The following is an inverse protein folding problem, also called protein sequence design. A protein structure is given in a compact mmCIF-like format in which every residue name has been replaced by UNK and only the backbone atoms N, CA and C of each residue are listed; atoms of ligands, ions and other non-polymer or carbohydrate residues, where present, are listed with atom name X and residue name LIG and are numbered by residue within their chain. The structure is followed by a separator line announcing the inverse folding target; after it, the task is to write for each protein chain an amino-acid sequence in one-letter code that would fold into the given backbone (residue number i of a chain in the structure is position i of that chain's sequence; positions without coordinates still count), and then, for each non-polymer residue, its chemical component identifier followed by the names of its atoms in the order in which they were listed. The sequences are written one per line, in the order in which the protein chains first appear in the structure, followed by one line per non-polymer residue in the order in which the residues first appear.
data_IF_333738914189
#
_entry.id   IF_333738914189
#
_cell.length_a   1.000
_cell.length_b   1.000
_cell.length_c   1.000
_cell.angle_alpha   90.00
_cell.angle_beta   90.00
_cell.angle_gamma   90.00
#
_symmetry.space_group_name_H-M   'P 1'
#
loop_
_entity.id
_entity.type
_entity.pdbx_description
1 polymer ?
#
# COMPACT_ATOMS: atom_id res chain seq x y z
N UNK A 1 23.17 18.81 3.69
CA UNK A 1 22.09 19.33 3.07
C UNK A 1 22.65 18.42 1.55
N UNK A 2 21.92 17.57 0.63
CA UNK A 2 22.18 16.97 -0.64
C UNK A 2 21.00 17.92 -1.16
N UNK A 3 21.33 19.00 -2.16
CA UNK A 3 20.14 19.55 -2.50
C UNK A 3 19.24 18.61 -3.53
N UNK A 4 18.06 18.44 -3.84
CA UNK A 4 17.18 16.98 -4.94
C UNK A 4 17.56 17.74 -6.29
N UNK A 5 18.72 17.59 -6.87
CA UNK A 5 18.56 18.17 -8.14
C UNK A 5 18.71 16.86 -9.35
N UNK A 6 18.28 15.58 -8.68
CA UNK A 6 18.80 14.37 -9.06
C UNK A 6 17.54 13.90 -9.94
N UNK A 7 16.38 14.47 -9.98
CA UNK A 7 14.92 14.34 -10.34
C UNK A 7 14.85 14.66 -11.92
N UNK A 8 15.57 15.82 -12.18
CA UNK A 8 16.05 16.14 -13.62
C UNK A 8 16.44 15.43 -14.56
N UNK A 9 17.32 14.45 -13.94
CA UNK A 9 18.35 14.48 -15.02
C UNK A 9 18.26 12.47 -14.70
N UNK A 10 17.02 12.30 -14.27
CA UNK A 10 16.76 10.73 -13.92
C UNK A 10 16.96 9.59 -14.94
N UNK A 11 16.90 10.70 -16.13
CA UNK A 11 17.42 9.41 -17.23
C UNK A 11 18.97 8.97 -17.68
N UNK A 12 19.39 9.71 -16.94
CA UNK A 12 21.45 10.02 -16.95
C UNK A 12 21.88 8.95 -15.65
N UNK A 13 21.15 9.42 -14.69
CA UNK A 13 21.85 8.58 -13.61
C UNK A 13 21.56 7.01 -13.20
N UNK A 14 20.79 6.06 -14.20
CA UNK A 14 20.43 5.15 -13.94
C UNK A 14 21.35 4.09 -14.31
N UNK A 15 22.28 4.71 -14.33
CA UNK A 15 23.83 3.69 -14.93
C UNK A 15 24.47 3.13 -13.64
N UNK A 16 24.04 3.71 -12.37
CA UNK A 16 25.20 3.32 -11.22
C UNK A 16 24.68 2.24 -10.17
N UNK A 17 25.49 1.96 -10.10
CA UNK A 17 25.60 0.57 -9.03
C UNK A 17 24.52 -0.53 -9.25
N UNK A 18 24.52 -2.20 -8.93
CA UNK A 18 23.65 -2.84 -8.76
C UNK A 18 22.75 -2.79 -8.04
N UNK A 19 21.16 -2.79 -8.52
CA UNK A 19 19.87 -2.80 -7.37
C UNK A 19 20.43 -4.42 -6.13
N UNK A 20 19.90 -3.57 -5.12
CA UNK A 20 20.04 -4.23 -3.87
C UNK A 20 18.19 -4.90 -3.70
N UNK A 21 17.94 -5.55 -3.01
CA UNK A 21 16.49 -6.09 -2.91
C UNK A 21 15.73 -5.06 -2.87
N UNK A 22 15.49 -3.90 -2.23
CA UNK A 22 14.48 -2.59 -1.93
C UNK A 22 14.47 -1.87 -3.29
N UNK A 23 15.86 -1.49 -3.90
CA UNK A 23 16.08 -0.61 -5.06
C UNK A 23 15.47 0.98 -4.67
N UNK A 24 15.27 0.94 -3.07
CA UNK A 24 14.69 2.42 -2.76
C UNK A 24 15.99 3.55 -1.98
N UNK A 25 15.94 4.16 -2.11
CA UNK A 25 16.93 5.34 -1.10
C UNK A 25 16.68 4.86 0.13
N UNK A 26 17.17 5.23 1.00
CA UNK A 26 17.46 5.58 2.35
C UNK A 26 16.43 6.91 3.18
N UNK A 27 15.47 6.52 3.53
CA UNK A 27 15.13 7.96 4.08
C UNK A 27 15.07 8.15 5.06
N UNK A 28 15.73 9.42 5.86
CA UNK A 28 16.09 9.92 6.87
C UNK A 28 15.15 9.76 8.22
N UNK A 29 15.21 9.98 9.47
CA UNK A 29 13.99 9.64 10.15
C UNK A 29 13.38 11.31 10.69
N UNK A 30 13.98 12.36 10.12
CA UNK A 30 13.29 14.18 9.73
C UNK A 30 12.88 14.03 8.49
N UNK A 31 13.05 13.56 7.76
CA UNK A 31 12.68 13.78 5.83
C UNK A 31 11.27 12.75 5.75
N UNK A 32 10.22 13.30 4.59
CA UNK A 32 9.49 12.53 4.23
C UNK A 32 9.83 11.17 3.34
N UNK A 33 9.21 10.27 2.78
CA UNK A 33 9.04 8.86 2.77
C UNK A 33 9.73 9.52 1.16
N UNK A 34 9.92 10.82 0.71
CA UNK A 34 10.32 10.63 -0.65
C UNK A 34 11.59 11.98 -0.38
N UNK A 35 11.46 12.31 0.63
CA UNK A 35 12.70 13.74 0.55
C UNK A 35 11.81 15.13 0.14
N UNK A 36 10.72 15.45 -0.23
CA UNK A 36 9.76 16.48 -0.59
C UNK A 36 9.76 17.21 0.58
N UNK A 37 9.91 18.89 0.19
CA UNK A 37 9.71 19.82 0.94
C UNK A 37 8.24 19.85 1.55
N UNK A 38 8.03 20.91 2.12
CA UNK A 38 6.26 21.38 2.27
C UNK A 38 5.21 21.24 1.47
N UNK A 39 4.45 20.43 1.08
CA UNK A 39 3.31 20.26 0.20
C UNK A 39 3.59 21.33 -1.04
N UNK A 40 3.11 22.43 -0.76
CA UNK A 40 3.18 23.71 -1.65
C UNK A 40 4.40 24.13 -2.51
N UNK A 41 5.48 23.62 -1.72
CA UNK A 41 6.73 24.07 -2.78
C UNK A 41 6.99 22.61 -3.48
N UNK A 42 6.54 21.25 -3.32
CA UNK A 42 6.54 20.24 -3.77
C UNK A 42 5.90 20.10 -4.91
N UNK A 43 4.68 20.50 -4.61
CA UNK A 43 3.74 20.39 -6.18
C UNK A 43 4.22 21.63 -6.90
N UNK A 44 4.53 22.80 -6.66
CA UNK A 44 5.11 23.43 -7.60
C UNK A 44 5.64 22.49 -8.70
N UNK A 45 6.86 22.26 -8.17
CA UNK A 45 7.84 21.29 -8.52
C UNK A 45 7.39 20.24 -9.60
N UNK A 46 5.91 19.33 -8.74
CA UNK A 46 5.57 18.55 -9.80
C UNK A 46 4.18 19.01 -10.77
N UNK A 47 4.02 20.34 -10.41
CA UNK A 47 3.35 20.51 -11.87
C UNK A 47 3.68 21.39 -13.01
N UNK A 48 4.91 21.45 -12.94
CA UNK A 48 6.24 21.56 -14.26
C UNK A 48 6.03 19.75 -14.90
N UNK A 49 5.95 18.87 -14.18
CA UNK A 49 6.50 17.78 -14.82
C UNK A 49 4.69 17.32 -16.01
N UNK A 50 4.80 18.10 -16.99
CA UNK A 50 3.76 17.29 -18.08
C UNK A 50 3.42 16.21 -18.38
N UNK A 51 4.19 15.38 -18.71
CA UNK A 51 4.10 13.92 -18.56
C UNK A 51 3.52 13.45 -17.39
N UNK A 52 4.06 13.38 -16.27
CA UNK A 52 3.56 12.77 -15.43
C UNK A 52 1.67 13.40 -15.27
N UNK A 53 1.18 14.80 -15.34
CA UNK A 53 0.28 15.28 -15.18
C UNK A 53 -0.70 14.47 -16.37
N UNK A 54 -0.38 14.28 -17.74
CA UNK A 54 -0.93 13.96 -18.72
C UNK A 54 -0.93 12.06 -18.35
N UNK A 55 -0.08 11.56 -18.02
CA UNK A 55 -0.33 10.18 -17.22
C UNK A 55 -1.36 10.08 -16.09
N UNK A 56 -1.22 11.04 -14.95
CA UNK A 56 -2.29 10.67 -13.89
C UNK A 56 -3.79 11.33 -14.39
N UNK A 57 -3.79 12.55 -15.23
CA UNK A 57 -4.99 12.57 -15.51
C UNK A 57 -5.65 11.83 -16.65
N UNK A 58 -5.10 10.42 -17.45
CA UNK A 58 -5.69 9.92 -18.19
C UNK A 58 -6.04 8.34 -17.11
N UNK A 59 -4.94 7.62 -16.15
CA UNK A 59 -5.42 7.06 -15.52
C UNK A 59 -6.41 6.93 -14.69
N UNK A 60 -6.37 8.38 -13.72
CA UNK A 60 -7.48 8.70 -12.90
C UNK A 60 -8.92 8.67 -14.05
N UNK A 61 -8.90 8.81 -14.77
CA UNK A 61 -10.35 9.36 -15.97
C UNK A 61 -10.40 7.97 -16.17
N UNK A 62 -10.01 7.12 -16.65
CA UNK A 62 -10.36 5.61 -16.65
C UNK A 62 -11.33 4.95 -15.34
N UNK A 63 -10.30 5.20 -14.62
CA UNK A 63 -10.56 4.58 -13.10
C UNK A 63 -12.15 5.12 -12.94
N UNK A 64 -12.02 6.67 -12.90
CA UNK A 64 -13.42 6.73 -12.33
C UNK A 64 -14.60 6.57 -13.43
N UNK A 65 -14.53 6.72 -14.53
CA UNK A 65 -15.48 6.00 -16.05
C UNK A 65 -15.95 4.47 -15.27
N UNK A 66 -15.12 3.70 -15.46
CA UNK A 66 -14.94 2.12 -14.91
C UNK A 66 -16.14 2.32 -13.46
N UNK A 67 -15.58 2.84 -12.42
CA UNK A 67 -16.28 2.79 -11.39
C UNK A 67 -17.35 3.08 -10.87
N UNK A 68 -17.59 4.39 -11.75
CA UNK A 68 -18.91 4.73 -12.13
C UNK A 68 -20.48 3.81 -12.76
N UNK A 69 -19.74 3.24 -13.57
CA UNK A 69 -20.36 2.47 -14.54
C UNK A 69 -20.77 1.23 -13.69
N UNK A 70 -19.90 0.63 -12.83
CA UNK A 70 -20.35 -0.22 -11.86
C UNK A 70 -20.57 -0.28 -10.47
N UNK A 71 -20.71 0.86 -10.17
CA UNK A 71 -21.68 1.07 -9.23
C UNK A 71 -23.04 1.94 -9.69
N UNK A 72 -23.33 2.57 -10.77
CA UNK A 72 -24.74 2.74 -10.89
C UNK A 72 -25.59 1.51 -11.54
N UNK A 73 -24.59 0.13 -11.70
CA UNK A 73 -25.00 -1.24 -11.47
C UNK A 73 -26.08 -1.68 -10.16
N UNK A 74 -25.52 -0.77 -9.12
CA UNK A 74 -26.18 -1.38 -8.06
C UNK A 74 -27.26 -0.13 -7.66
N UNK A 75 -28.28 -0.34 -7.05
CA UNK A 75 -29.73 0.13 -6.78
C UNK A 75 -29.43 0.61 -4.99
N UNK A 76 -28.65 -0.33 -4.78
CA UNK A 76 -28.38 -0.55 -3.06
C UNK A 76 -26.89 -0.15 -2.40
N UNK A 77 -26.18 0.73 -3.62
CA UNK A 77 -25.06 1.53 -3.19
C UNK A 77 -24.84 2.03 -2.50
N UNK A 78 -25.42 3.19 -1.57
CA UNK A 78 -25.95 3.58 -0.42
C UNK A 78 -25.73 3.16 0.92
N UNK A 79 -26.96 1.86 0.66
CA UNK A 79 -27.17 1.12 1.83
C UNK A 79 -25.92 -0.01 2.36
N UNK A 80 -25.39 0.10 1.44
CA UNK A 80 -23.88 -0.53 1.33
C UNK A 80 -22.47 0.47 1.78
N UNK A 81 -22.61 1.52 1.59
CA UNK A 81 -21.79 2.41 2.27
C UNK A 81 -21.58 3.02 3.42
N UNK A 82 -23.55 2.48 4.13
CA UNK A 82 -23.69 3.06 5.26
C UNK A 82 -23.15 1.61 5.99
N UNK A 83 -23.45 0.60 5.74
CA UNK A 83 -22.82 -0.93 6.42
C UNK A 83 -21.55 -0.54 6.48
N UNK A 84 -20.92 -0.38 5.52
CA UNK A 84 -19.65 -0.53 5.82
C UNK A 84 -18.73 0.35 6.60
N UNK A 85 -19.37 1.82 6.49
CA UNK A 85 -19.15 2.72 8.04
C UNK A 85 -19.47 2.13 9.16
N UNK A 86 -20.81 1.81 9.22
CA UNK A 86 -21.47 0.89 10.72
C UNK A 86 -20.33 0.01 11.22
N UNK A 87 -19.93 -1.37 10.29
CA UNK A 87 -19.11 -2.34 10.63
C UNK A 87 -17.87 -1.68 11.25
N UNK A 88 -17.40 -0.53 10.63
CA UNK A 88 -15.68 -0.14 10.82
C UNK A 88 -16.08 0.51 11.95
N UNK A 89 -16.99 1.18 12.49
CA UNK A 89 -17.69 2.18 13.61
C UNK A 89 -17.60 0.93 14.56
N UNK A 90 -18.24 0.01 14.60
CA UNK A 90 -18.39 -1.06 15.24
C UNK A 90 -17.24 -1.95 15.59
N UNK A 91 -16.37 -2.02 14.77
CA UNK A 91 -15.08 -2.71 14.73
C UNK A 91 -14.13 -1.41 15.70
N UNK A 92 -14.01 -0.37 15.33
CA UNK A 92 -12.91 0.89 15.86
C UNK A 92 -13.74 1.06 17.65
N UNK A 93 -14.56 1.24 17.73
CA UNK A 93 -15.74 1.16 19.30
C UNK A 93 -14.94 -0.32 20.13
N UNK A 94 -15.23 -1.44 19.29
CA UNK A 94 -14.72 -2.33 20.05
C UNK A 94 -13.10 -3.71 19.56
N UNK A 95 -12.37 -2.41 19.48
CA UNK A 95 -10.92 -3.31 18.94
C UNK A 95 -10.18 -3.94 19.38
N UNK A 96 -9.69 -3.43 20.81
CA UNK A 96 -9.34 -4.23 21.92
C UNK A 96 -9.76 -5.50 22.04
N UNK A 97 -11.18 -6.00 22.08
CA UNK A 97 -11.84 -7.56 22.27
C UNK A 97 -11.64 -8.11 20.58
N UNK A 98 -12.14 -7.33 20.01
CA UNK A 98 -11.70 -8.00 18.68
C UNK A 98 -10.26 -8.58 18.13
N UNK A 99 -9.22 -7.52 18.69
CA UNK A 99 -7.63 -7.98 18.32
C UNK A 99 -7.25 -9.34 19.34
N UNK A 100 -7.74 -9.37 20.68
CA UNK A 100 -7.69 -10.69 21.79
C UNK A 100 -8.44 -11.46 20.44
N UNK A 101 -9.68 -11.72 20.43
CA UNK A 101 -10.74 -12.80 19.38
C UNK A 101 -9.31 -13.65 18.68
N UNK A 102 -9.45 -12.39 17.36
CA UNK A 102 -8.54 -13.05 16.56
C UNK A 102 -6.97 -13.14 17.01
N UNK A 103 -6.41 -12.98 17.79
CA UNK A 103 -5.02 -13.44 18.07
C UNK A 103 -5.70 -14.89 18.51
N UNK A 104 -6.41 -15.19 19.58
CA UNK A 104 -7.20 -16.73 20.41
C UNK A 104 -7.17 -17.19 18.62
N UNK A 105 -8.16 -17.42 17.98
CA UNK A 105 -8.34 -17.94 16.79
C UNK A 105 -7.35 -18.09 15.73
N UNK A 106 -7.03 -17.11 15.85
CA UNK A 106 -5.48 -17.42 14.64
C UNK A 106 -4.30 -18.62 14.87
N UNK A 107 -4.33 -18.24 16.43
CA UNK A 107 -3.36 -19.37 17.34
C UNK A 107 -4.10 -20.32 17.09
N UNK A 108 -4.92 -20.29 17.42
CA UNK A 108 -5.68 -22.22 17.29
C UNK A 108 -5.65 -22.79 16.31
N UNK A 109 -5.72 -22.18 14.81
CA UNK A 109 -5.38 -22.23 13.94
C UNK A 109 -3.79 -22.57 13.47
N UNK A 110 -3.17 -22.46 14.48
CA UNK A 110 -1.60 -22.54 13.90
C UNK A 110 -0.65 -21.39 14.03
N UNK A 111 -0.94 -20.29 13.60
CA UNK A 111 -0.53 -18.67 13.39
C UNK A 111 0.41 -18.45 14.52
N UNK A 112 1.40 -17.74 14.20
CA UNK A 112 1.94 -16.99 15.49
C UNK A 112 2.16 -15.52 15.41
N UNK A 113 1.17 -14.96 16.42
CA UNK A 113 1.01 -13.94 16.44
C UNK A 113 1.47 -13.09 17.11
N UNK A 114 2.36 -11.61 16.56
CA UNK A 114 3.16 -10.87 17.35
C UNK A 114 2.33 -9.58 17.02
N UNK A 115 3.13 -8.54 18.09
CA UNK A 115 2.22 -7.12 18.35
C UNK A 115 3.46 -6.03 18.15
N UNK A 116 3.88 -5.27 17.47
CA UNK A 116 4.24 -4.45 17.17
C UNK A 116 3.62 -3.28 17.65
N UNK A 117 3.94 -2.31 18.42
CA UNK A 117 4.16 -0.98 19.03
C UNK A 117 4.38 0.25 18.05
N UNK A 118 5.27 0.12 17.42
CA UNK A 118 5.99 0.83 16.07
C UNK A 118 6.47 0.04 15.09
N UNK A 119 7.06 0.94 14.07
CA UNK A 119 7.96 0.62 13.19
C UNK A 119 8.81 -0.07 13.39
N UNK A 120 9.45 0.35 14.55
CA UNK A 120 11.03 -0.28 14.72
C UNK A 120 10.86 -1.68 15.24
N UNK A 121 10.14 -2.08 16.42
CA UNK A 121 9.54 -3.12 16.56
C UNK A 121 8.83 -4.22 15.79
N UNK A 122 7.97 -3.59 14.98
CA UNK A 122 7.76 -4.57 13.58
C UNK A 122 8.59 -4.91 12.98
N UNK A 123 9.61 -3.84 11.95
CA UNK A 123 10.60 -4.42 11.16
C UNK A 123 11.59 -5.37 12.01
N UNK A 124 12.26 -5.24 13.53
CA UNK A 124 12.92 -6.09 14.41
C UNK A 124 12.36 -7.43 14.03
N UNK A 125 11.03 -7.72 14.65
CA UNK A 125 10.58 -9.01 14.66
C UNK A 125 10.23 -9.87 12.94
N UNK A 126 9.99 -9.00 12.17
CA UNK A 126 10.36 -9.59 10.58
C UNK A 126 11.66 -9.88 10.17
N UNK A 127 12.59 -9.55 10.57
CA UNK A 127 13.74 -9.40 10.11
C UNK A 127 14.27 -10.13 10.73
N UNK A 128 14.22 -10.48 12.39
CA UNK A 128 14.70 -12.01 13.15
C UNK A 128 13.74 -13.27 12.61
N UNK A 129 12.26 -12.92 11.97
CA UNK A 129 11.26 -14.53 11.53
C UNK A 129 12.44 -14.93 10.38
N UNK A 130 12.65 -14.21 9.49
CA UNK A 130 13.59 -13.92 8.24
C UNK A 130 14.60 -14.80 8.61
N UNK A 131 15.57 -14.23 9.18
CA UNK A 131 17.23 -14.91 9.71
C UNK A 131 16.31 -15.99 10.31
N UNK A 132 15.93 -16.40 11.12
CA UNK A 132 15.65 -17.77 11.75
C UNK A 132 15.45 -18.70 10.42
N UNK A 133 14.74 -18.14 9.71
CA UNK A 133 14.84 -19.20 8.55
C UNK A 133 16.14 -19.52 7.98
N UNK A 134 17.41 -19.07 8.06
CA UNK A 134 18.42 -18.72 7.36
C UNK A 134 18.42 -18.03 5.78
N UNK A 135 16.94 -17.84 5.48
CA UNK A 135 16.98 -16.88 4.02
C UNK A 135 17.55 -15.39 4.00
N UNK A 136 17.81 -15.03 3.01
CA UNK A 136 18.97 -14.11 2.39
C UNK A 136 17.73 -13.06 1.32
N UNK A 137 17.13 -13.87 0.83
CA UNK A 137 15.98 -12.91 0.35
C UNK A 137 14.09 -13.33 0.69
N UNK A 138 13.61 -12.52 0.22
CA UNK A 138 12.14 -12.84 0.52
C UNK A 138 11.11 -12.63 -0.94
N UNK A 139 10.22 -12.95 -0.65
CA UNK A 139 9.55 -12.27 -2.07
C UNK A 139 8.19 -11.37 -1.40
N UNK A 140 7.85 -10.69 -1.97
CA UNK A 140 7.00 -9.92 -1.28
C UNK A 140 5.63 -9.24 -2.18
N UNK A 141 4.21 -9.41 -1.17
CA UNK A 141 3.43 -8.20 -2.29
C UNK A 141 2.94 -7.20 -1.50
N UNK A 142 2.77 -6.46 -2.37
CA UNK A 142 2.65 -4.68 -2.02
C UNK A 142 1.61 -5.14 -0.73
N UNK A 143 2.35 -3.87 0.14
CA UNK A 143 1.21 -3.89 1.45
C UNK A 143 1.77 -2.58 1.74
N UNK A 144 0.76 -1.26 1.65
CA UNK A 144 0.80 -0.05 2.29
C UNK A 144 1.41 -0.24 4.05
N UNK A 145 0.94 -1.15 4.63
CA UNK A 145 1.47 -1.43 6.56
C UNK A 145 3.29 -1.52 6.37
N UNK A 146 3.32 -2.60 5.41
CA UNK A 146 5.24 -2.56 5.02
C UNK A 146 5.88 -1.72 4.52
N UNK A 147 5.58 -0.69 3.68
CA UNK A 147 5.66 0.43 2.86
C UNK A 147 5.73 1.86 4.17
N UNK A 148 4.76 1.67 5.41
CA UNK A 148 4.80 2.63 5.93
C UNK A 148 6.04 2.23 7.31
N UNK A 149 6.15 1.07 7.57
CA UNK A 149 7.20 1.13 8.60
C UNK A 149 8.52 0.75 7.70
N UNK A 150 8.95 1.07 6.47
CA UNK A 150 10.03 0.99 5.60
C UNK A 150 10.72 -0.31 5.69
N UNK A 151 9.66 -1.33 5.78
CA UNK A 151 10.25 -2.82 5.97
C UNK A 151 11.21 -2.92 4.88
N UNK A 152 11.36 -2.65 3.30
CA UNK A 152 12.01 -3.15 2.53
C UNK A 152 13.42 -1.79 2.58
N UNK A 153 13.43 -1.20 3.43
CA UNK A 153 14.96 -0.75 3.72
C UNK A 153 15.38 -1.50 5.31
N UNK A 154 14.68 -1.32 5.76
CA UNK A 154 15.01 -2.12 7.40
C UNK A 154 15.35 -3.90 6.41
N UNK A 155 14.88 -4.43 6.05
CA UNK A 155 15.06 -6.10 5.59
C UNK A 155 16.89 -5.77 4.44
N UNK A 156 16.71 -4.72 3.83
CA UNK A 156 18.36 -4.59 3.26
C UNK A 156 19.15 -4.23 4.35
N UNK A 157 19.21 -3.20 5.13
CA UNK A 157 19.81 -2.87 5.79
C UNK A 157 20.58 -3.89 7.07
N UNK A 158 19.36 -5.24 7.18
CA UNK A 158 20.18 -6.79 7.59
C UNK A 158 20.65 -7.59 6.49
N UNK A 159 20.84 -7.33 5.58
CA UNK A 159 21.45 -8.29 4.22
C UNK A 159 20.57 -9.12 3.57
N UNK A 160 18.72 -8.56 3.73
CA UNK A 160 17.91 -9.41 2.77
C UNK A 160 17.32 -8.80 1.82
N UNK A 161 17.37 -9.38 0.88
CA UNK A 161 16.82 -8.65 -0.02
C UNK A 161 15.34 -9.22 -0.61
N UNK A 162 14.98 -8.38 -0.73
CA UNK A 162 13.12 -8.16 -0.36
C UNK A 162 12.92 -7.54 -2.09
N UNK A 163 11.71 -8.96 -2.79
CA UNK A 163 11.28 -9.01 -4.14
C UNK A 163 9.95 -8.33 -4.25
N UNK A 164 9.69 -7.11 -4.75
CA UNK A 164 8.19 -6.92 -5.15
C UNK A 164 8.12 -8.02 -6.19
N UNK A 165 6.53 -8.52 -6.00
CA UNK A 165 6.30 -9.14 -6.61
C UNK A 165 4.97 -8.58 -7.65
N UNK A 166 4.55 -7.58 -7.06
CA UNK A 166 3.19 -6.94 -8.10
C UNK A 166 3.90 -5.96 -9.26
N UNK A 167 3.44 -5.82 -10.44
CA UNK A 167 4.22 -5.38 -11.71
C UNK A 167 4.40 -4.00 -11.60
N UNK A 168 3.87 -3.36 -10.92
CA UNK A 168 3.74 -1.51 -10.75
C UNK A 168 4.86 -1.56 -9.75
N UNK A 169 5.02 -2.42 -8.51
CA UNK A 169 5.55 -2.07 -7.51
C UNK A 169 7.25 -2.71 -8.19
N UNK A 170 7.31 -3.50 -9.02
CA UNK A 170 8.54 -4.01 -9.61
C UNK A 170 9.22 -2.89 -10.38
N UNK A 171 7.89 -2.00 -11.50
CA UNK A 171 8.48 -0.88 -12.05
C UNK A 171 9.41 0.20 -11.33
N UNK A 172 8.63 0.01 -10.06
CA UNK A 172 9.00 1.26 -9.06
C UNK A 172 10.65 0.74 -8.43
N UNK A 173 10.67 -0.14 -8.22
CA UNK A 173 11.68 -0.96 -7.63
C UNK A 173 12.88 -1.27 -8.46
N UNK A 174 12.77 -1.55 -9.53
CA UNK A 174 13.58 -1.57 -11.13
C UNK A 174 13.79 -0.31 -11.28
N UNK A 175 12.80 0.96 -11.10
CA UNK A 175 13.39 1.92 -11.81
C UNK A 175 13.78 3.42 -10.54
N UNK A 176 14.42 2.35 -9.22
CA UNK A 176 14.51 2.87 -8.21
C UNK A 176 13.63 4.51 -7.86
N UNK A 177 12.53 4.26 -8.16
CA UNK A 177 11.49 5.10 -7.86
C UNK A 177 10.62 4.92 -6.71
N UNK A 178 9.27 5.94 -6.66
CA UNK A 178 8.73 6.25 -5.15
C UNK A 178 7.67 5.61 -6.29
N UNK A 179 6.60 4.96 -4.82
CA UNK A 179 5.28 4.92 -5.45
C UNK A 179 4.58 6.46 -5.33
N UNK A 180 3.73 6.60 -6.46
CA UNK A 180 2.81 7.37 -6.35
C UNK A 180 1.22 7.62 -6.21
N UNK A 181 1.00 6.56 -6.00
CA UNK A 181 -0.50 5.64 -6.00
C UNK A 181 -0.77 4.91 -4.69
N UNK A 182 -1.45 4.55 -4.36
CA UNK A 182 -1.71 3.61 -3.33
C UNK A 182 -2.04 2.56 -3.87
N UNK A 183 -2.55 2.46 -5.08
CA UNK A 183 -3.27 1.00 -5.16
C UNK A 183 -2.28 0.21 -7.28
N UNK A 184 -1.97 1.70 -7.66
CA UNK A 184 -1.04 1.51 -9.07
C UNK A 184 -0.14 2.63 -8.75
N UNK A 185 1.12 2.05 -7.79
CA UNK A 185 2.37 2.45 -7.65
C UNK A 185 2.80 3.50 -8.42
N UNK A 186 3.17 2.64 -9.63
CA UNK A 186 3.92 3.17 -11.51
C UNK A 186 2.92 4.07 -12.12
N UNK A 187 1.94 4.32 -11.41
CA UNK A 187 0.66 5.33 -12.04
C UNK A 187 1.35 6.71 -13.29
N UNK A 188 2.37 7.39 -12.93
CA UNK A 188 3.27 7.61 -13.35
C UNK A 188 3.72 7.73 -14.15
N UNK A 189 4.49 6.68 -14.48
CA UNK A 189 4.99 5.63 -15.63
C UNK A 189 4.48 5.54 -16.57
N UNK A 190 4.82 5.59 -17.54
CA UNK A 190 3.93 5.08 -19.56
C UNK A 190 4.65 3.85 -20.02
N UNK A 191 3.97 3.40 -20.70
CA UNK A 191 4.71 1.89 -21.23
C UNK A 191 6.22 2.19 -22.05
N UNK A 192 6.56 3.31 -22.48
CA UNK A 192 7.84 3.03 -23.05
C UNK A 192 9.04 3.51 -21.72
N UNK A 193 8.27 3.87 -21.06
CA UNK A 193 9.49 4.37 -19.67
C UNK A 193 9.57 3.05 -18.99
N UNK A 194 8.49 2.07 -19.08
CA UNK A 194 8.80 1.01 -18.28
C UNK A 194 9.46 0.34 -18.83
N UNK A 195 9.24 -0.09 -20.49
CA UNK A 195 10.69 -1.00 -21.83
C UNK A 195 11.52 -0.68 -21.27
N UNK A 196 11.67 0.68 -21.10
CA UNK A 196 13.29 1.11 -20.64
C UNK A 196 13.97 0.52 -19.60
N UNK A 197 13.17 0.89 -18.24
CA UNK A 197 13.58 0.23 -17.30
C UNK A 197 13.66 -1.21 -16.98
N UNK A 198 12.75 -2.33 -18.32
CA UNK A 198 13.19 -3.58 -17.65
C UNK A 198 14.20 -3.88 -18.93
N UNK A 199 14.32 -3.40 -19.43
CA UNK A 199 15.72 -3.67 -20.56
C UNK A 199 16.72 -3.53 -19.67
N UNK A 200 17.10 -2.49 -18.85
CA UNK A 200 18.29 -1.96 -18.40
C UNK A 200 18.28 -2.66 -17.12
N UNK A 201 17.13 -2.95 -16.14
CA UNK A 201 17.83 -3.20 -14.95
C UNK A 201 17.23 -4.79 -14.52
N UNK A 202 16.91 -5.64 -15.51
CA UNK A 202 16.15 -6.77 -14.89
C UNK A 202 17.50 -7.71 -15.25
N UNK A 203 18.15 -7.67 -16.04
CA UNK A 203 19.73 -8.25 -16.27
C UNK A 203 20.61 -8.29 -14.64
N UNK A 204 20.16 -6.74 -14.04
CA UNK A 204 21.15 -6.60 -13.16
C UNK A 204 20.57 -7.79 -11.44
N UNK A 205 19.42 -7.93 -11.38
CA UNK A 205 19.43 -8.76 -10.22
C UNK A 205 18.09 -9.86 -10.48
N UNK A 206 18.71 -10.57 -11.77
CA UNK A 206 17.70 -11.91 -12.21
C UNK A 206 17.95 -12.56 -13.81
N UNK A 207 16.62 -12.68 -14.03
CA UNK A 207 16.42 -12.94 -15.83
C UNK A 207 16.29 -11.45 -16.22
N UNK A 208 17.09 -11.71 -17.44
CA UNK A 208 16.61 -10.71 -18.27
C UNK A 208 15.69 -10.62 -19.02
N UNK A 209 15.03 -8.96 -19.53
CA UNK A 209 14.27 -8.92 -20.32
C UNK A 209 14.79 -9.45 -21.76
N UNK A 210 13.42 -9.64 -22.72
CA UNK A 210 14.40 -10.19 -23.94
C UNK A 210 14.51 -8.73 -24.38
N UNK A 211 15.52 -9.06 -25.62
CA UNK A 211 16.24 -7.79 -26.48
C UNK A 211 15.59 -7.47 -27.14
N UNK A 212 14.05 -7.76 -27.80
CA UNK A 212 13.06 -7.56 -28.88
C UNK A 212 11.93 -7.14 -28.37
N UNK A 213 12.04 -6.77 -26.44
CA UNK A 213 11.01 -6.19 -25.61
C UNK A 213 10.51 -5.07 -26.26
N UNK A 214 9.21 -4.95 -26.56
CA UNK A 214 8.09 -3.52 -26.79
C UNK A 214 7.17 -3.31 -25.89
N UNK A 215 6.70 -1.86 -25.76
CA UNK A 215 5.98 -1.36 -25.21
C UNK A 215 4.45 -1.87 -25.06
N UNK A 216 4.33 -2.93 -25.74
CA UNK A 216 3.24 -3.44 -25.23
C UNK A 216 2.91 -4.54 -23.88
N UNK A 217 1.30 -4.23 -23.91
CA UNK A 217 1.41 -4.49 -21.93
C UNK A 217 1.38 -6.42 -22.01
N UNK A 218 1.27 -6.70 -23.32
CA UNK A 218 1.41 -8.50 -22.54
C UNK A 218 2.61 -8.80 -23.07
N UNK A 219 3.85 -7.91 -23.68
CA UNK A 219 4.73 -8.27 -23.83
C UNK A 219 5.55 -7.83 -22.45
N UNK A 220 5.49 -6.67 -22.08
CA UNK A 220 5.65 -6.35 -21.08
C UNK A 220 5.14 -7.15 -19.44
N UNK A 221 4.06 -7.18 -19.27
CA UNK A 221 3.78 -8.42 -18.40
C UNK A 221 4.35 -9.89 -18.45
N UNK A 222 4.59 -9.93 -19.57
CA UNK A 222 5.32 -11.60 -19.65
C UNK A 222 6.33 -11.21 -19.65
N UNK A 223 7.37 -10.55 -19.73
CA UNK A 223 8.81 -9.98 -19.45
C UNK A 223 8.72 -10.12 -17.69
N UNK A 224 7.70 -9.06 -17.06
CA UNK A 224 7.59 -9.33 -15.79
C UNK A 224 7.62 -10.47 -14.71
N UNK A 225 6.34 -11.62 -15.45
CA UNK A 225 6.09 -12.86 -15.35
C UNK A 225 7.45 -13.84 -15.23
N UNK A 226 7.96 -13.92 -16.26
CA UNK A 226 9.25 -14.35 -16.26
C UNK A 226 10.46 -14.11 -15.30
N UNK A 227 10.46 -12.96 -15.16
CA UNK A 227 11.83 -12.65 -13.99
C UNK A 227 11.33 -13.24 -13.03
N UNK A 228 9.87 -12.48 -12.59
CA UNK A 228 9.53 -12.94 -11.15
C UNK A 228 9.40 -14.64 -10.47
N UNK A 229 9.37 -15.29 -11.94
CA UNK A 229 8.98 -16.88 -11.77
C UNK A 229 10.39 -17.74 -10.62
N UNK A 230 11.21 -17.10 -11.32
CA UNK A 230 12.74 -18.10 -10.82
C UNK A 230 13.03 -17.31 -9.21
N UNK A 231 12.37 -15.89 -9.03
CA UNK A 231 12.39 -15.77 -7.29
C UNK A 231 11.21 -16.38 -6.17
N UNK A 232 10.15 -16.64 -7.30
CA UNK A 232 8.72 -17.14 -6.48
C UNK A 232 9.42 -18.48 -6.20
N UNK A 233 10.04 -19.15 -7.25
CA UNK A 233 10.65 -20.69 -6.94
C UNK A 233 11.62 -20.98 -6.02
N UNK A 234 12.14 -20.17 -5.56
CA UNK A 234 13.27 -20.51 -4.76
C UNK A 234 13.10 -19.77 -3.57
N UNK A 235 12.04 -18.45 -3.07
CA UNK A 235 12.02 -17.70 -1.78
C UNK A 235 11.28 -19.19 -0.98
N UNK A 236 12.02 -18.68 0.36
CA UNK A 236 11.43 -19.25 1.48
C UNK A 236 10.87 -18.81 2.08
N UNK A 237 10.36 -17.46 2.38
CA UNK A 237 9.92 -17.04 2.87
C UNK A 237 8.78 -15.60 1.77
N UNK A 238 8.04 -15.33 2.37
CA UNK A 238 6.62 -14.83 1.91
C UNK A 238 6.37 -13.76 2.87
N UNK A 239 6.41 -13.02 2.76
CA UNK A 239 5.74 -11.43 3.16
C UNK A 239 4.68 -10.99 2.50
N UNK A 240 3.49 -10.54 3.40
CA UNK A 240 2.26 -9.71 2.90
C UNK A 240 1.80 -8.77 4.05
N UNK A 241 1.14 -8.49 3.77
CA UNK A 241 -0.30 -7.38 4.17
C UNK A 241 -1.58 -8.15 4.43
N UNK A 242 -2.50 -8.01 4.83
CA UNK A 242 -3.60 -8.33 4.22
C UNK A 242 -4.63 -7.01 4.28
N UNK A 243 -5.82 -7.41 3.11
CA UNK A 243 -7.13 -6.15 3.06
C UNK A 243 -7.86 -6.46 4.41
N UNK A 244 -7.92 -7.51 5.09
CA UNK A 244 -8.90 -7.52 6.01
C UNK A 244 -8.66 -8.52 7.23
N UNK A 245 -8.81 -8.48 8.53
CA UNK A 245 -8.51 -9.88 9.50
C UNK A 245 -9.71 -9.75 9.71
N UNK A 246 -10.33 -11.47 10.25
CA UNK A 246 -12.13 -11.55 10.35
C UNK A 246 -11.22 -12.28 11.62
N UNK A 247 -11.81 -11.65 12.98
CA UNK A 247 -11.90 -11.88 14.26
C UNK A 247 -12.51 -13.38 14.48
N UNK A 248 -13.66 -13.52 14.16
CA UNK A 248 -14.68 -14.61 14.58
C UNK A 248 -13.66 -15.91 13.77
N UNK A 249 -12.54 -16.09 13.15
CA UNK A 249 -12.39 -16.92 12.16
C UNK A 249 -10.79 -17.20 12.60
N UNK A 250 -10.19 -16.23 13.13
CA UNK A 250 -8.64 -15.76 13.20
C UNK A 250 -8.24 -15.69 11.46
N UNK A 251 -8.77 -15.68 10.43
CA UNK A 251 -8.49 -15.75 8.78
C UNK A 251 -7.86 -14.46 8.28
N UNK A 252 -6.80 -14.04 7.72
CA UNK A 252 -6.25 -13.33 6.72
C UNK A 252 -6.91 -12.85 5.32
N UNK A 253 -7.32 -12.14 4.35
CA UNK A 253 -7.68 -11.67 3.68
C UNK A 253 -7.28 -10.84 2.57
N UNK A 254 -6.76 -11.70 1.51
CA UNK A 254 -5.82 -10.51 0.45
C UNK A 254 -6.55 -10.77 -0.66
N UNK A 255 -6.86 -9.62 -1.45
CA UNK A 255 -7.82 -9.16 -2.21
C UNK A 255 -6.89 -8.77 -3.72
N UNK A 256 -7.12 -9.40 -4.71
CA UNK A 256 -5.44 -8.65 -5.55
C UNK A 256 -6.23 -9.19 -6.93
N UNK A 257 -5.61 -8.54 -8.01
CA UNK A 257 -5.64 -8.80 -9.85
C UNK A 257 -5.38 -9.72 -9.93
N UNK A 258 -3.60 -9.97 -9.92
CA UNK A 258 -2.49 -10.14 -10.35
C UNK A 258 -2.29 -11.93 -10.30
N UNK A 259 -2.15 -12.35 -9.14
CA UNK A 259 -2.41 -14.21 -8.45
C UNK A 259 -1.15 -13.68 -8.23
N UNK A 260 -0.08 -12.94 -7.93
CA UNK A 260 1.33 -12.82 -7.17
C UNK A 260 1.24 -12.92 -6.20
N UNK A 261 0.32 -12.03 -5.42
CA UNK A 261 -0.23 -12.46 -3.93
C UNK A 261 -0.21 -13.91 -3.62
N UNK A 262 -1.36 -14.43 -4.21
CA UNK A 262 -1.34 -16.09 -3.80
C UNK A 262 -0.18 -16.78 -4.19
N UNK A 263 0.24 -16.51 -4.88
CA UNK A 263 2.41 -17.28 -5.48
C UNK A 263 2.92 -17.25 -4.34
N UNK A 264 2.65 -15.62 -3.19
CA UNK A 264 3.73 -15.15 -2.31
C UNK A 264 2.96 -15.74 -0.84
N UNK A 265 1.86 -16.15 -0.69
CA UNK A 265 1.08 -16.44 0.22
C UNK A 265 1.06 -18.35 0.68
N UNK A 266 1.33 -18.62 -0.79
CA UNK A 266 1.50 -20.34 -0.97
C UNK A 266 2.45 -20.69 -1.01
N UNK A 267 3.21 -20.41 -1.67
CA UNK A 267 4.94 -20.86 -2.57
C UNK A 267 5.52 -21.35 -1.24
N UNK A 268 6.21 -20.13 -0.36
CA UNK A 268 6.86 -19.76 0.12
C UNK A 268 6.59 -20.94 1.86
N UNK A 269 7.97 -21.87 2.39
CA UNK A 269 7.46 -23.13 3.59
C UNK A 269 7.39 -21.76 4.87
N UNK A 270 7.59 -20.53 4.80
CA UNK A 270 7.33 -19.26 6.08
C UNK A 270 6.91 -18.06 4.96
N UNK A 271 5.40 -17.82 6.17
CA UNK A 271 4.59 -16.14 5.40
C UNK A 271 4.48 -16.08 6.92
N UNK A 272 5.00 -14.24 6.50
CA UNK A 272 4.59 -13.32 7.94
C UNK A 272 4.08 -12.03 7.14
N UNK A 273 2.58 -12.04 7.69
CA UNK A 273 1.75 -10.92 7.33
C UNK A 273 1.91 -10.05 8.13
N UNK A 274 2.28 -8.44 8.05
CA UNK A 274 2.15 -7.18 8.42
C UNK A 274 0.93 -6.28 8.38
N UNK A 275 0.11 -6.79 9.77
CA UNK A 275 -1.43 -6.23 9.29
C UNK A 275 -1.57 -5.11 10.27
N UNK A 276 -2.15 -4.16 9.56
CA UNK A 276 -2.83 -2.65 10.42
C UNK A 276 -3.31 -3.25 11.56
N UNK A 277 -3.83 -2.81 12.76
CA UNK A 277 -4.96 -3.28 13.77
C UNK A 277 -6.32 -2.59 13.10
N UNK A 278 -6.29 -1.69 12.90
CA UNK A 278 -7.60 -1.35 11.91
C UNK A 278 -8.37 -1.84 10.78
N UNK A 279 -7.22 -3.08 10.09
CA UNK A 279 -7.96 -3.83 9.33
C UNK A 279 -9.05 -5.24 10.09
N UNK A 280 -8.86 -5.17 10.94
CA UNK A 280 -9.77 -6.17 11.46
C UNK A 280 -11.55 -6.04 11.01
N UNK A 281 -11.96 -6.99 11.07
CA UNK A 281 -13.45 -7.25 10.92
C UNK A 281 -14.16 -8.30 11.95
N UNK A 282 -15.23 -7.94 12.82
CA UNK A 282 -15.74 -8.91 13.79
C UNK A 282 -16.05 -10.03 13.19
N UNK A 283 -16.86 -10.07 11.99
CA UNK A 283 -17.33 -11.44 11.59
C UNK A 283 -17.05 -11.91 10.69
N UNK A 284 -17.15 -13.30 9.70
CA UNK A 284 -17.28 -13.94 8.07
C UNK A 284 -18.13 -12.71 7.41
N UNK A 285 -19.51 -12.57 8.28
CA UNK A 285 -20.67 -12.21 7.10
C UNK A 285 -20.49 -10.51 7.35
N UNK A 286 -19.46 -9.84 7.80
CA UNK A 286 -19.01 -8.54 7.69
C UNK A 286 -18.37 -8.49 6.46
N UNK A 287 -17.46 -9.24 5.99
CA UNK A 287 -16.42 -9.69 5.26
C UNK A 287 -17.18 -9.15 3.66
N UNK A 288 -18.73 -10.02 3.92
CA UNK A 288 -19.48 -9.95 2.16
C UNK A 288 -19.50 -8.21 1.39
N UNK A 289 -19.65 -7.36 2.68
CA UNK A 289 -19.89 -6.04 2.43
C UNK A 289 -18.78 -5.32 1.61
N UNK A 290 -17.21 -5.49 2.50
CA UNK A 290 -16.17 -5.55 1.71
C UNK A 290 -15.74 -5.97 0.43
N UNK A 291 -16.19 -6.99 0.51
CA UNK A 291 -15.68 -7.49 -0.86
C UNK A 291 -17.05 -6.73 -2.01
N UNK A 292 -17.57 -6.29 -1.69
CA UNK A 292 -18.78 -5.96 -2.75
C UNK A 292 -17.84 -4.36 -3.00
N UNK A 293 -17.63 -3.58 -2.08
CA UNK A 293 -17.70 -2.11 -2.22
C UNK A 293 -16.18 -1.85 -2.54
N UNK A 294 -15.11 -2.83 -2.21
CA UNK A 294 -13.48 -2.41 -2.22
C UNK A 294 -13.12 -2.77 -3.94
N UNK A 295 -13.39 -3.81 -4.45
CA UNK A 295 -13.70 -3.80 -5.91
C UNK A 295 -14.23 -2.83 -6.78
N UNK A 296 -15.07 -2.41 -7.01
CA UNK A 296 -15.85 -1.16 -7.13
C UNK A 296 -15.29 -0.24 -7.37
N UNK A 297 -14.92 0.35 -5.37
CA UNK A 297 -14.69 1.66 -5.21
C UNK A 297 -12.55 1.51 -6.32
N UNK A 298 -12.27 0.35 -6.03
CA UNK A 298 -10.45 0.65 -6.44
C UNK A 298 -10.24 0.85 -7.87
N UNK A 299 -10.64 -0.28 -8.99
CA UNK A 299 -9.88 -0.50 -9.94
C UNK A 299 -11.48 -0.58 -11.26
N UNK A 300 -13.03 -0.44 -10.56
CA UNK A 300 -14.14 -0.15 -10.90
C UNK A 300 -14.39 -1.62 -11.27
N UNK A 301 -14.25 -2.46 -10.95
CA UNK A 301 -14.07 -4.13 -11.02
C UNK A 301 -15.64 -5.15 -9.95
N UNK A 302 -16.22 -5.34 -10.55
CA UNK A 302 -17.53 -6.04 -10.09
C UNK A 302 -17.24 -6.64 -8.65
N UNK A 303 -16.33 -7.59 -8.68
CA UNK A 303 -15.17 -8.13 -8.22
C UNK A 303 -13.90 -8.92 -8.37
N UNK A 304 -13.07 -8.75 -7.41
CA UNK A 304 -11.46 -9.12 -7.82
C UNK A 304 -11.62 -10.10 -8.74
N UNK A 305 -10.35 -10.80 -9.59
CA UNK A 305 -10.08 -12.12 -10.06
C UNK A 305 -10.18 -13.01 -8.66
N UNK A 306 -9.07 -12.45 -7.62
CA UNK A 306 -8.79 -13.25 -6.88
C UNK A 306 -9.02 -12.92 -5.63
N UNK A 307 -9.52 -13.52 -4.66
CA UNK A 307 -10.01 -13.15 -3.39
C UNK A 307 -9.12 -14.44 -2.53
N UNK A 308 -8.63 -13.85 -1.83
CA UNK A 308 -7.90 -15.36 -1.12
C UNK A 308 -8.34 -15.70 0.38
N UNK A 309 -8.10 -16.32 1.10
CA UNK A 309 -8.19 -16.07 2.57
C UNK A 309 -7.40 -17.53 2.97
N UNK A 310 -6.56 -17.00 4.00
CA UNK A 310 -5.72 -18.44 4.98
C UNK A 310 -6.28 -18.41 6.25
N UNK A 311 -5.98 -19.24 6.94
CA UNK A 311 -7.07 -19.38 8.50
C UNK A 311 -5.84 -20.47 8.79
N UNK A 312 -4.49 -20.08 9.14
CA UNK A 312 -3.61 -20.76 10.50
C UNK A 312 -2.53 -21.84 9.17
N UNK A 313 -2.82 -23.02 9.73
CA UNK A 313 -1.72 -23.87 9.11
C UNK A 313 -1.79 -25.28 8.39
N UNK A 314 -2.28 -25.63 7.31
CA UNK A 314 -2.14 -26.68 6.86
C UNK A 314 -0.65 -27.85 7.01
N UNK A 315 -0.73 -29.22 7.53
CA UNK A 315 0.45 -29.56 7.41
C UNK A 315 0.74 -30.57 5.75
N UNK A 316 1.78 -29.92 5.10
CA UNK A 316 1.83 -30.10 4.02
C UNK A 316 0.92 -29.08 2.64
N UNK A 317 -0.07 -28.60 3.00
CA UNK A 317 -0.19 -27.79 2.30
C UNK A 317 0.10 -26.36 2.89
N UNK A 318 0.93 -25.08 1.30
CA UNK A 318 0.77 -24.08 1.76
C UNK A 318 2.08 -23.33 2.62
N UNK A 319 1.79 -22.47 2.79
CA UNK A 319 3.14 -22.34 4.47
C UNK A 319 3.09 -23.07 5.63
N UNK A 320 4.19 -23.70 6.45
CA UNK A 320 4.14 -24.63 6.93
C UNK A 320 4.36 -23.68 8.67
N UNK A 321 4.63 -22.54 8.24
CA UNK A 321 5.26 -21.56 9.37
C UNK A 321 4.52 -20.28 8.87
N UNK A 322 3.14 -19.46 9.79
CA UNK A 322 2.51 -18.67 9.55
C UNK A 322 2.88 -17.37 10.77
N UNK A 323 3.34 -16.39 10.58
CA UNK A 323 3.68 -15.03 11.66
C UNK A 323 2.67 -14.29 10.68
N UNK A 324 1.74 -13.71 12.70
CA UNK A 324 1.32 -12.18 12.06
C UNK A 324 1.45 -11.24 12.97
N UNK A 325 2.13 -9.77 12.13
CA UNK A 325 2.53 -8.84 13.29
C UNK A 325 1.36 -8.14 13.25
N UNK A 326 0.79 -7.99 14.12
CA UNK A 326 -0.63 -6.77 14.60
C UNK A 326 0.46 -5.40 14.95
N UNK A 327 0.57 -4.58 14.04
CA UNK A 327 0.89 -3.24 13.86
C UNK A 327 0.10 -2.12 14.09
N UNK A 328 0.22 -1.74 15.61
CA UNK A 328 -0.21 -0.42 15.95
C UNK A 328 0.10 1.12 15.09
N UNK A 329 1.75 1.01 15.22
CA UNK A 329 2.07 2.31 14.57
C UNK A 329 1.46 3.60 15.24
N UNK A 330 0.80 3.77 15.85
CA UNK A 330 0.29 5.15 16.57
C UNK A 330 -1.21 5.21 15.98
N UNK A 331 -1.88 3.63 15.77
CA UNK A 331 -3.41 3.71 15.18
C UNK A 331 -3.79 4.30 16.61
N UNK A 332 -3.99 3.62 17.52
CA UNK A 332 -4.55 3.76 18.67
C UNK A 332 -4.29 5.09 19.10
N UNK A 333 -3.61 6.21 18.94
CA UNK A 333 -3.39 7.71 18.73
C UNK A 333 -4.58 8.22 17.96
N UNK A 334 -4.16 7.61 17.02
CA UNK A 334 -5.64 7.93 15.62
C UNK A 334 -6.59 7.86 16.24
N UNK A 335 -7.10 6.61 16.86
CA UNK A 335 -8.29 6.09 17.84
C UNK A 335 -9.22 7.04 18.81
N UNK A 336 -8.11 7.95 19.96
CA UNK A 336 -8.40 8.68 20.49
C UNK A 336 -8.28 9.88 20.05
N UNK A 337 -8.47 10.33 19.02
CA UNK A 337 -9.27 11.82 18.49
C UNK A 337 -10.48 11.64 18.06
N UNK A 338 -11.19 12.43 18.21
CA UNK A 338 -12.61 12.43 18.14
C UNK A 338 -13.21 12.52 16.97
N UNK A 339 -12.55 13.47 16.34
CA UNK A 339 -12.14 13.80 14.64
C UNK A 339 -12.03 13.09 13.42
N UNK A 340 -11.04 12.72 14.22
CA UNK A 340 -9.62 11.99 13.50
C UNK A 340 -9.84 10.66 12.82
N UNK A 341 -10.44 9.87 14.31
CA UNK A 341 -10.52 8.28 14.54
C UNK A 341 -11.43 7.77 13.17
N UNK A 342 -12.07 8.81 12.43
CA UNK A 342 -12.77 8.42 11.16
C UNK A 342 -11.76 8.21 9.65
N UNK A 343 -10.41 8.58 9.79
CA UNK A 343 -9.71 8.00 9.10
C UNK A 343 -9.21 6.73 9.07
N UNK A 344 -9.89 5.68 10.46
CA UNK A 344 -9.09 4.38 10.59
C UNK A 344 -10.64 3.57 9.57
N UNK A 345 -11.04 3.86 9.25
CA UNK A 345 -12.15 3.31 8.16
C UNK A 345 -11.96 3.06 7.27
N UNK A 346 -10.49 3.55 6.44
CA UNK A 346 -10.11 3.24 5.17
C UNK A 346 -9.74 2.02 5.02
N UNK A 347 -10.23 1.90 3.98
CA UNK A 347 -9.83 0.11 3.27
C UNK A 347 -8.52 0.02 1.79
N UNK A 348 -8.00 1.56 1.75
CA UNK A 348 -7.08 1.96 0.97
C UNK A 348 -7.91 1.62 -0.73
N UNK A 349 -8.69 1.78 -0.61
CA UNK A 349 -9.36 1.61 -2.08
C UNK A 349 -8.91 2.60 -3.06
N UNK A 350 -8.46 4.02 -2.92
CA UNK A 350 -8.03 5.02 -3.72
C UNK A 350 -8.82 5.51 -4.29
N UNK A 351 -10.26 5.61 -3.94
CA UNK A 351 -11.76 6.05 -4.58
C UNK A 351 -11.48 7.51 -4.54
N UNK A 352 -10.95 7.84 -3.41
CA UNK A 352 -10.17 9.77 -3.16
C UNK A 352 -9.05 10.05 -3.55
N UNK A 353 -8.31 9.68 -4.43
CA UNK A 353 -7.23 10.02 -5.10
C UNK A 353 -7.91 9.92 -6.57
N UNK A 354 -8.55 9.19 -7.02
CA UNK A 354 -8.81 9.21 -8.55
C UNK A 354 -9.83 10.48 -8.63
N UNK A 355 -10.53 10.64 -8.03
CA UNK A 355 -11.64 12.26 -7.64
C UNK A 355 -10.70 13.34 -7.59
N UNK A 356 -9.89 13.39 -6.81
CA UNK A 356 -8.91 14.30 -6.50
C UNK A 356 -8.51 15.46 -7.68
N UNK A 357 -8.71 16.90 -7.37
CA UNK A 357 -8.31 17.47 -8.67
C UNK A 357 -6.81 17.77 -8.35
N UNK A 358 -6.60 18.22 -6.89
CA UNK A 358 -5.12 18.49 -6.46
C UNK A 358 -4.06 17.18 -6.51
N UNK A 359 -4.65 15.89 -6.40
CA UNK A 359 -3.49 14.96 -6.76
C UNK A 359 -3.52 14.83 -8.14
N UNK A 360 -4.60 14.55 -9.13
CA UNK A 360 -4.55 14.82 -10.43
C UNK A 360 -3.51 15.36 -11.61
N UNK A 361 -3.53 16.73 -10.38
CA UNK A 361 -2.61 17.86 -10.67
C UNK A 361 -1.00 17.74 -10.30
N UNK A 362 -1.08 17.69 -8.96
CA UNK A 362 0.36 17.50 -8.38
C UNK A 362 1.12 15.91 -8.51
N UNK A 363 0.18 15.05 -8.23
CA UNK A 363 0.76 13.57 -8.36
C UNK A 363 1.18 13.38 -7.00
N UNK A 364 1.07 11.93 -6.77
CA UNK A 364 1.23 11.46 -5.36
C UNK A 364 2.73 11.59 -4.52
N UNK A 365 4.18 12.08 -5.15
CA UNK A 365 5.44 12.68 -4.75
C UNK A 365 4.96 13.44 -3.92
N UNK A 366 4.09 14.13 -4.40
CA UNK A 366 3.76 16.18 -3.97
C UNK A 366 3.82 15.57 -2.35
N UNK A 367 2.74 14.84 -1.97
CA UNK A 367 2.94 14.50 -0.82
C UNK A 367 3.87 13.60 0.27
N UNK A 368 4.89 13.58 -0.10
CA UNK A 368 5.95 12.68 0.67
C UNK A 368 5.96 11.89 1.70
N UNK A 369 4.91 11.12 1.00
CA UNK A 369 4.01 10.12 1.80
C UNK A 369 3.73 8.92 0.72
N UNK A 370 3.83 7.62 1.77
CA UNK A 370 3.02 6.23 1.61
C UNK A 370 1.83 6.35 0.83
N UNK A 371 1.14 7.52 1.91
CA UNK A 371 -0.04 7.72 1.56
C UNK A 371 -0.42 9.30 0.94
N UNK A 372 -0.23 9.01 -0.53
CA UNK A 372 -1.03 10.39 -1.09
C UNK A 372 -2.34 10.72 -1.06
N UNK A 373 -2.71 11.88 -1.58
CA UNK A 373 -3.86 12.40 -2.18
C UNK A 373 -4.96 12.81 -0.67
N UNK A 374 -6.12 12.81 -0.44
CA UNK A 374 -6.61 13.29 0.07
C UNK A 374 -6.80 12.26 1.55
N UNK A 375 -6.79 10.87 1.35
CA UNK A 375 -6.47 9.69 2.40
C UNK A 375 -5.46 10.20 3.19
N UNK A 376 -4.20 10.72 2.30
CA UNK A 376 -3.13 10.74 3.23
C UNK A 376 -2.43 12.19 3.81
N UNK A 377 -3.39 13.51 3.37
CA UNK A 377 -3.33 14.27 3.97
C UNK A 377 -4.15 14.36 5.25
N UNK A 378 -4.66 13.48 5.44
CA UNK A 378 -5.69 13.45 6.34
C UNK A 378 -4.45 12.44 7.64
N UNK A 379 -4.18 11.09 7.18
CA UNK A 379 -3.55 9.83 7.48
C UNK A 379 -2.44 9.97 8.17
N UNK A 380 -1.39 10.80 7.05
CA UNK A 380 -0.37 10.37 7.52
C UNK A 380 0.63 11.77 8.49
N UNK A 381 -0.43 12.88 8.79
CA UNK A 381 -0.33 13.78 9.67
C UNK A 381 -0.47 13.08 11.22
N UNK A 382 -1.58 12.35 11.19
CA UNK A 382 -2.00 11.15 12.42
C UNK A 382 -1.18 10.18 12.64
N UNK A 383 -0.99 9.32 11.93
CA UNK A 383 0.25 8.19 12.09
C UNK A 383 1.58 8.89 12.18
N UNK A 384 2.17 10.04 11.59
CA UNK A 384 3.57 10.37 11.76
C UNK A 384 3.72 11.86 13.04
N UNK A 385 2.63 11.90 13.31
CA UNK A 385 2.83 13.34 14.29
C UNK A 385 2.63 14.50 13.70
N UNK A 386 2.52 15.91 14.05
CA UNK A 386 2.17 17.06 13.69
C UNK A 386 3.30 18.06 13.89
N UNK A 387 4.83 17.32 14.27
CA UNK A 387 5.85 18.47 14.91
C UNK A 387 6.64 18.54 13.91
N UNK A 388 6.77 17.80 12.36
CA UNK A 388 7.30 18.39 11.78
C UNK A 388 6.21 19.60 10.11
N UNK A 389 7.43 20.46 10.17
CA UNK A 389 6.54 21.43 9.16
C UNK A 389 5.77 20.58 7.61
N UNK A 390 6.74 19.33 7.41
CA UNK A 390 5.77 18.64 6.08
C UNK A 390 4.72 18.49 6.44
N UNK A 391 4.55 17.26 7.78
CA UNK A 391 3.38 16.80 7.75
C UNK A 391 1.86 17.90 7.95
N UNK A 392 2.53 18.97 8.88
CA UNK A 392 1.36 20.34 9.22
C UNK A 392 1.04 20.80 7.90
N UNK A 393 1.91 20.44 6.33
CA UNK A 393 1.47 21.27 5.39
C UNK A 393 -0.02 20.05 4.35
N UNK A 394 0.07 18.79 4.71
CA UNK A 394 -0.70 18.13 4.44
C UNK A 394 -2.35 18.52 4.18
N UNK A 395 -2.66 18.81 5.14
CA UNK A 395 -3.75 19.46 5.57
C UNK A 395 -4.52 19.93 4.60
N UNK A 396 -3.20 20.75 4.25
CA UNK A 396 -3.22 22.11 3.08
C UNK A 396 -3.47 21.46 1.80
N UNK A 397 -3.18 20.13 1.38
CA UNK A 397 -3.16 19.67 0.07
C UNK A 397 -4.36 19.49 -0.34
N UNK A 398 -5.59 20.00 -0.42
CA UNK A 398 -7.03 19.91 -0.77
C UNK A 398 -7.46 21.07 -1.15
N UNK A 399 -8.61 21.11 -2.39
CA UNK A 399 -9.74 22.16 -2.29
C UNK A 399 -10.89 22.36 -1.91
N UNK A 400 -11.15 21.49 -1.06
CA UNK A 400 -12.08 21.25 0.03
C UNK A 400 -13.61 20.69 -1.10
N UNK A 401 -13.25 20.67 -1.82
CA UNK A 401 -14.52 20.32 -2.91
C UNK A 401 -15.46 19.27 -2.89
N UNK A 402 -15.29 18.06 -1.71
CA UNK A 402 -16.15 17.07 -1.19
C UNK A 402 -16.08 15.87 -2.27
N UNK A 403 -15.72 15.52 -3.32
CA UNK A 403 -15.58 14.65 -4.18
C UNK A 403 -15.13 13.62 -3.43
N UNK A 404 -13.57 13.66 -2.62
CA UNK A 404 -13.80 12.76 -1.59
C UNK A 404 -14.43 11.63 -0.92
N UNK A 405 -15.22 12.83 -0.14
CA UNK A 405 -16.45 12.23 0.52
C UNK A 405 -17.43 11.18 -0.26
N UNK A 406 -17.95 11.81 -1.21
CA UNK A 406 -18.93 11.35 -1.84
C UNK A 406 -18.34 9.91 -2.81
N UNK A 407 -17.19 9.69 -3.03
CA UNK A 407 -17.17 8.23 -3.51
C UNK A 407 -16.25 7.57 -2.11
N UNK A 408 -16.52 8.00 -1.11
CA UNK A 408 -15.58 7.32 -0.23
C UNK A 408 -16.82 5.75 0.35
N UNK A 409 -16.02 4.46 -0.08
CA UNK A 409 -17.41 3.71 0.42
C UNK A 409 -17.27 2.81 1.77
N UNK A 410 -16.54 3.85 2.72
CA UNK A 410 -16.78 3.48 4.06
C UNK A 410 -17.06 4.86 4.99
N UNK A 411 -17.54 5.94 3.86
CA UNK A 411 -18.15 7.13 4.29
C UNK A 411 -17.53 8.38 5.07
N UNK A 412 -15.98 8.11 4.65
CA UNK A 412 -14.97 8.89 5.62
C UNK A 412 -15.27 10.70 5.43
N UNK A 413 -15.51 11.55 6.11
CA UNK A 413 -15.66 12.94 6.16
C UNK A 413 -14.50 13.44 6.18
N UNK A 414 -13.73 13.30 4.91
CA UNK A 414 -12.15 13.91 4.58
C UNK A 414 -11.99 15.55 4.80
N UNK A 415 -12.83 16.12 4.23
CA UNK A 415 -13.09 17.63 4.06
C UNK A 415 -12.89 18.38 6.20
N UNK A 416 -13.92 17.37 6.56
CA UNK A 416 -13.64 17.82 7.90
C UNK A 416 -12.72 17.74 8.98
N UNK A 417 -12.36 16.48 8.55
CA UNK A 417 -10.91 15.94 9.39
C UNK A 417 -9.71 17.02 8.60
N UNK A 418 -10.05 17.49 7.27
CA UNK A 418 -8.89 18.46 6.94
C UNK A 418 -8.76 19.40 7.68
N UNK A 419 -10.00 20.17 8.16
CA UNK A 419 -10.17 21.33 8.72
C UNK A 419 -10.04 20.91 9.77
N UNK A 420 -10.23 20.20 10.55
CA UNK A 420 -10.41 19.68 12.06
C UNK A 420 -8.30 19.78 12.14
N UNK A 421 -7.29 18.99 11.32
CA UNK A 421 -6.27 19.10 11.35
C UNK A 421 -5.66 20.35 11.58
N UNK A 422 -6.24 21.14 10.30
CA UNK A 422 -5.16 22.14 9.80
C UNK A 422 -6.11 23.77 11.06
N UNK A 423 -6.87 22.99 12.25
CA UNK A 423 -6.97 23.66 13.10
C UNK A 423 -5.59 23.52 14.42
N UNK A 424 -5.80 22.23 14.63
CA UNK A 424 -4.94 22.00 15.18
C UNK A 424 -3.53 22.37 15.51
N UNK A 425 -2.80 23.01 14.45
CA UNK A 425 -1.57 23.37 14.49
C UNK A 425 -1.62 25.15 14.72
N UNK A 426 -2.90 25.55 14.76
CA UNK A 426 -2.92 27.04 15.26
C UNK A 426 -3.07 27.19 16.47
N UNK A 427 -3.29 26.05 17.35
CA UNK A 427 -3.64 26.47 18.76
C UNK A 427 -2.37 25.72 19.42
#
# INVERSE_FOLDING_TARGET
MRTNTHRLDAAATLDAAPLTGSGHPHVGVTSTFVGMPKFPAAARTELANTTQRRNLAHATGIIRTKRAAVVDELDNWEELRRAAEQIKNRTLRNLDALLVEFEEKATAAGAVVHWARDAQEANRIVVDLVRATGADEVVKVKSMATQEIELNEALEDAGIDAWETDLAELIVQLGEDWPSHILVPAIHRNRSEVREIFLRRMKQVGRPAPEDLTDDPRRLAEAARLHLREKFLRAKVGISGANFAVADTGSLVVVESEGNGRMCLTLPETLISVVGIEKILPTWSDLEVFLQVLPRSSTGERENPYTSIWTGVTLGDGPQNMHIVLLDNHRTDVLADEVGRDALRCIRCSACLNVCPVYERAGGHAYGSVYPGPIGAILTPQLRGTSSAVDQSLPYASSLCGACFDVCPVRINIPDILVHLSLIHIS
#
